data_IF_601070621498
#
_entry.id   IF_601070621498
#
_cell.length_a   1.000
_cell.length_b   1.000
_cell.length_c   1.000
_cell.angle_alpha   90.00
_cell.angle_beta   90.00
_cell.angle_gamma   90.00
#
_symmetry.space_group_name_H-M   'P 1'
#
loop_
_entity.id
_entity.type
_entity.pdbx_description
1 polymer ?
#
# COMPACT_ATOMS: atom_id res chain seq x y z
N UNK A 1 -76.15 -47.52 -24.98
CA UNK A 1 -76.56 -46.23 -25.50
C UNK A 1 -75.66 -44.94 -24.83
N UNK A 2 -74.28 -44.90 -25.34
CA UNK A 2 -74.19 -43.97 -26.40
C UNK A 2 -75.01 -42.32 -26.19
N UNK A 3 -74.02 -41.50 -25.81
CA UNK A 3 -74.03 -40.20 -26.59
C UNK A 3 -72.67 -39.57 -25.79
N UNK A 4 -71.23 -39.34 -25.72
CA UNK A 4 -70.93 -38.50 -26.16
C UNK A 4 -71.09 -36.82 -26.03
N UNK A 5 -70.82 -36.70 -24.94
CA UNK A 5 -70.14 -34.92 -25.28
C UNK A 5 -68.71 -34.68 -25.27
N UNK A 6 -68.31 -34.81 -26.66
CA UNK A 6 -67.85 -33.58 -27.03
C UNK A 6 -66.95 -32.52 -26.55
N UNK A 7 -66.07 -33.17 -26.45
CA UNK A 7 -65.00 -32.35 -27.01
C UNK A 7 -65.26 -30.88 -28.03
N UNK A 8 -64.99 -30.03 -27.39
CA UNK A 8 -63.63 -29.05 -27.26
C UNK A 8 -63.76 -28.07 -26.65
N UNK A 9 -62.69 -27.47 -25.70
CA UNK A 9 -62.02 -26.05 -26.05
C UNK A 9 -60.86 -26.35 -26.46
N UNK A 10 -60.64 -25.66 -27.82
CA UNK A 10 -59.57 -25.68 -28.49
C UNK A 10 -58.07 -24.99 -27.58
N UNK A 11 -57.27 -25.68 -27.68
CA UNK A 11 -55.77 -25.77 -26.72
C UNK A 11 -55.17 -25.61 -27.80
N UNK A 12 -54.47 -24.63 -27.93
CA UNK A 12 -53.05 -24.52 -28.58
C UNK A 12 -53.13 -23.17 -29.86
N UNK A 13 -52.39 -22.24 -30.39
CA UNK A 13 -50.74 -22.68 -29.47
C UNK A 13 -50.85 -21.55 -28.86
N UNK A 14 -50.35 -22.06 -27.78
CA UNK A 14 -49.49 -21.79 -26.27
C UNK A 14 -48.21 -21.53 -27.38
N UNK A 15 -47.67 -20.71 -27.40
CA UNK A 15 -46.02 -20.17 -27.56
C UNK A 15 -45.18 -20.70 -27.06
N UNK A 16 -44.90 -22.17 -27.30
CA UNK A 16 -43.70 -22.60 -26.79
C UNK A 16 -43.08 -21.82 -25.85
N UNK A 17 -42.56 -23.05 -24.58
CA UNK A 17 -41.82 -22.99 -23.84
C UNK A 17 -40.94 -23.73 -24.48
N UNK A 18 -39.38 -23.41 -24.03
CA UNK A 18 -38.93 -24.02 -22.57
C UNK A 18 -38.08 -22.75 -21.75
N UNK A 19 -38.47 -22.73 -20.32
CA UNK A 19 -37.69 -23.50 -19.22
C UNK A 19 -35.95 -22.95 -19.72
N UNK A 20 -35.54 -22.78 -18.42
CA UNK A 20 -34.16 -22.91 -17.78
C UNK A 20 -33.13 -21.51 -18.62
N UNK A 21 -32.61 -20.53 -17.84
CA UNK A 21 -31.41 -20.52 -17.21
C UNK A 21 -30.39 -21.02 -18.20
N UNK A 22 -30.13 -20.00 -19.58
CA UNK A 22 -29.14 -19.70 -20.08
C UNK A 22 -28.68 -18.18 -20.21
N UNK A 23 -27.68 -18.59 -19.39
CA UNK A 23 -26.15 -17.36 -19.24
C UNK A 23 -26.17 -16.03 -19.87
N UNK A 24 -26.00 -15.34 -18.78
CA UNK A 24 -25.40 -14.25 -18.96
C UNK A 24 -24.44 -14.42 -19.53
N UNK A 25 -23.93 -14.07 -20.28
CA UNK A 25 -22.46 -14.41 -21.25
C UNK A 25 -21.82 -13.53 -20.26
N UNK A 26 -21.18 -15.14 -19.60
CA UNK A 26 -20.06 -14.69 -18.73
C UNK A 26 -19.07 -14.45 -20.18
N UNK A 27 -18.09 -13.11 -20.00
CA UNK A 27 -17.44 -13.11 -21.20
C UNK A 27 -15.75 -13.56 -20.74
N UNK A 28 -16.03 -14.82 -21.24
CA UNK A 28 -14.42 -15.44 -21.72
C UNK A 28 -13.60 -14.51 -22.31
N UNK A 29 -13.58 -13.33 -21.38
CA UNK A 29 -12.14 -12.79 -21.71
C UNK A 29 -11.25 -13.16 -20.72
N UNK A 30 -10.65 -14.56 -21.76
CA UNK A 30 -9.25 -15.20 -21.25
C UNK A 30 -8.57 -14.03 -21.19
N UNK A 31 -8.61 -13.42 -19.70
CA UNK A 31 -7.85 -12.37 -19.30
C UNK A 31 -6.57 -12.94 -19.10
N UNK A 32 -5.26 -13.58 -19.47
CA UNK A 32 -4.17 -14.05 -19.45
C UNK A 32 -3.64 -12.52 -18.39
N UNK A 33 -4.03 -12.92 -16.96
CA UNK A 33 -3.34 -12.69 -16.12
C UNK A 33 -2.15 -13.33 -15.63
N UNK A 34 -1.39 -12.74 -16.65
CA UNK A 34 0.22 -12.67 -16.49
C UNK A 34 0.20 -11.84 -15.97
N UNK A 35 0.03 -11.28 -14.55
CA UNK A 35 0.65 -10.29 -13.56
C UNK A 35 2.03 -11.13 -13.34
N UNK A 36 2.62 -11.52 -13.76
CA UNK A 36 3.58 -11.96 -13.08
C UNK A 36 4.71 -10.89 -12.75
N UNK A 37 4.46 -10.47 -11.33
CA UNK A 37 5.56 -9.73 -11.02
C UNK A 37 6.82 -9.70 -11.29
N UNK A 38 7.44 -9.60 -11.72
CA UNK A 38 8.81 -9.62 -12.51
C UNK A 38 9.09 -7.94 -11.76
N UNK A 39 9.52 -8.26 -10.39
CA UNK A 39 10.26 -7.38 -9.35
C UNK A 39 11.26 -6.85 -10.27
N UNK A 40 10.89 -5.78 -11.54
CA UNK A 40 12.53 -5.22 -12.17
C UNK A 40 12.82 -3.89 -11.30
N UNK A 41 14.20 -3.61 -10.65
CA UNK A 41 14.47 -2.61 -9.95
C UNK A 41 14.34 -1.55 -9.65
N UNK A 42 14.15 -1.59 -11.22
CA UNK A 42 14.10 0.11 -11.95
C UNK A 42 12.31 1.18 -11.39
N UNK A 43 11.15 0.03 -11.25
CA UNK A 43 9.91 0.45 -11.24
C UNK A 43 9.59 0.61 -9.77
N UNK A 44 10.32 -0.18 -8.55
CA UNK A 44 9.85 0.41 -7.34
C UNK A 44 10.06 1.56 -6.92
N UNK A 45 10.99 2.98 -7.51
CA UNK A 45 10.70 4.14 -7.09
C UNK A 45 10.00 5.13 -7.36
N UNK A 46 8.74 4.69 -8.62
CA UNK A 46 7.40 5.42 -8.96
C UNK A 46 6.74 4.91 -8.22
N UNK A 47 6.81 3.98 -7.73
CA UNK A 47 5.03 2.93 -6.74
C UNK A 47 5.24 3.96 -5.48
N UNK A 48 6.64 3.42 -4.27
CA UNK A 48 6.89 4.28 -3.84
C UNK A 48 6.62 5.46 -3.24
N UNK A 49 6.74 6.16 -4.38
CA UNK A 49 6.93 7.97 -4.67
C UNK A 49 5.44 8.31 -4.73
N UNK A 50 4.38 7.42 -5.42
CA UNK A 50 2.84 7.41 -5.69
C UNK A 50 2.04 7.26 -4.38
N UNK A 51 2.63 6.21 -3.82
CA UNK A 51 2.08 5.58 -1.95
C UNK A 51 2.41 7.02 -1.08
N UNK A 52 3.60 7.69 -0.42
CA UNK A 52 3.80 8.44 0.02
C UNK A 52 3.05 9.94 -0.47
N UNK A 53 2.68 10.10 -1.79
CA UNK A 53 1.85 11.03 -2.28
C UNK A 53 0.55 10.83 -2.06
N UNK A 54 -0.33 9.55 -2.33
CA UNK A 54 -1.17 9.46 -1.61
C UNK A 54 -1.66 9.65 -0.26
N UNK A 55 -0.35 9.40 0.59
CA UNK A 55 -0.58 9.48 2.27
C UNK A 55 -0.86 10.91 2.53
N UNK A 56 0.39 11.57 1.98
CA UNK A 56 0.48 13.04 2.15
C UNK A 56 -0.51 13.71 1.88
N UNK A 57 -1.82 13.44 0.81
CA UNK A 57 -2.88 13.66 0.37
C UNK A 57 -4.13 13.36 1.42
N UNK A 58 -4.03 12.31 1.80
CA UNK A 58 -5.09 11.74 2.57
C UNK A 58 -4.67 12.65 4.10
N UNK A 59 -3.55 13.08 4.80
CA UNK A 59 -3.28 13.67 5.83
C UNK A 59 -3.49 15.36 5.67
N UNK A 60 -3.35 15.74 4.50
CA UNK A 60 -3.74 16.96 4.41
C UNK A 60 -4.76 17.52 3.40
N UNK A 61 -5.49 16.55 3.27
CA UNK A 61 -6.76 16.55 2.93
C UNK A 61 -8.05 18.05 3.65
N UNK A 62 -8.42 18.62 3.21
CA UNK A 62 -9.17 20.06 3.76
C UNK A 62 -10.45 19.86 4.48
N UNK A 63 -11.18 19.95 4.86
CA UNK A 63 -13.15 19.96 4.88
C UNK A 63 -13.36 20.47 3.89
N UNK A 64 -12.64 21.90 3.56
CA UNK A 64 -13.37 23.03 2.55
C UNK A 64 -12.83 22.28 0.93
N UNK A 65 -12.18 21.80 1.02
CA UNK A 65 -12.01 20.57 -0.66
C UNK A 65 -13.38 19.73 -0.54
N UNK A 66 -14.06 19.57 0.06
CA UNK A 66 -15.71 19.17 -0.16
C UNK A 66 -16.76 19.91 -0.14
N UNK A 67 -18.11 19.62 -0.96
CA UNK A 67 -19.05 19.99 -0.98
C UNK A 67 -19.77 19.86 0.26
N UNK A 68 -19.34 19.06 1.48
CA UNK A 68 -20.38 18.65 2.57
C UNK A 68 -19.31 17.47 3.22
N UNK A 69 -20.29 17.29 4.36
CA UNK A 69 -19.33 16.05 5.28
C UNK A 69 -19.36 14.81 4.61
N UNK A 70 -20.67 14.37 3.89
CA UNK A 70 -20.85 12.77 3.67
C UNK A 70 -19.40 12.59 2.65
N UNK A 71 -19.59 13.67 1.82
CA UNK A 71 -18.43 14.02 0.09
C UNK A 71 -17.04 14.10 1.18
N UNK A 72 -16.47 15.07 1.86
CA UNK A 72 -15.28 14.70 2.85
C UNK A 72 -14.96 13.42 2.99
N UNK A 73 -15.82 12.48 3.88
CA UNK A 73 -15.77 11.67 4.22
C UNK A 73 -15.64 10.14 3.28
N UNK A 74 -16.45 10.33 2.33
CA UNK A 74 -16.37 9.45 0.82
C UNK A 74 -14.38 9.40 0.56
N UNK A 75 -14.29 10.99 0.48
CA UNK A 75 -12.94 11.36 -0.32
C UNK A 75 -12.10 10.94 0.47
N UNK A 76 -11.83 10.98 2.00
CA UNK A 76 -11.31 10.37 2.87
C UNK A 76 -10.90 8.94 2.85
N UNK A 77 -11.82 8.62 2.56
CA UNK A 77 -12.33 6.76 2.27
C UNK A 77 -11.20 6.33 1.11
N UNK A 78 -11.95 6.65 -0.16
CA UNK A 78 -11.53 7.09 -1.07
C UNK A 78 -9.23 6.87 -1.21
N UNK A 79 -9.04 7.61 -0.25
CA UNK A 79 -7.81 7.98 -0.08
C UNK A 79 -6.96 7.44 0.59
N UNK A 80 -7.69 6.90 1.81
CA UNK A 80 -7.15 6.01 2.81
C UNK A 80 -6.86 4.68 2.05
N UNK A 81 -7.42 4.30 1.41
CA UNK A 81 -7.61 2.39 0.35
C UNK A 81 -6.36 2.65 -0.84
N UNK A 82 -6.79 4.07 -0.80
CA UNK A 82 -5.24 4.18 -2.35
C UNK A 82 -3.79 4.08 -1.15
N UNK A 83 -3.88 4.66 -0.22
CA UNK A 83 -2.73 4.50 0.42
C UNK A 83 -2.33 3.52 1.08
N UNK A 84 -3.55 2.63 1.69
CA UNK A 84 -2.90 1.23 2.98
C UNK A 84 -3.40 0.30 2.05
N UNK A 85 -3.64 0.41 0.94
CA UNK A 85 -4.19 -0.67 -0.07
C UNK A 85 -4.71 -2.45 1.03
N UNK A 86 -5.95 -2.26 1.20
CA UNK A 86 -6.22 -3.59 2.13
C UNK A 86 -7.02 -4.99 1.27
N UNK A 87 -7.21 -4.34 0.22
CA UNK A 87 -7.15 -5.75 -1.17
C UNK A 87 -5.85 -6.35 -0.84
N UNK A 88 -4.57 -5.44 -0.57
CA UNK A 88 -3.26 -5.84 -1.26
C UNK A 88 -2.36 -6.28 -0.19
N UNK A 89 -2.72 -5.67 1.39
CA UNK A 89 -1.91 -5.36 3.03
C UNK A 89 -2.69 -6.46 3.70
N UNK A 90 -2.33 -7.14 4.04
CA UNK A 90 -2.80 -7.75 5.57
C UNK A 90 -3.06 -6.82 6.79
N UNK A 91 -3.73 -7.03 7.25
CA UNK A 91 -3.88 -6.19 9.01
C UNK A 91 -2.33 -5.97 9.57
N UNK A 92 -1.58 -6.86 9.85
CA UNK A 92 -0.12 -6.66 10.42
C UNK A 92 0.80 -5.33 9.23
N UNK A 93 0.24 -5.89 8.00
CA UNK A 93 1.05 -4.84 7.12
C UNK A 93 0.77 -3.49 6.97
N UNK A 94 -0.60 -3.38 7.47
CA UNK A 94 -1.48 -1.75 7.28
C UNK A 94 -0.90 -1.24 8.22
N UNK A 95 -0.72 -2.40 9.95
CA UNK A 95 -0.13 -1.20 10.78
C UNK A 95 0.95 -1.14 10.94
N UNK A 96 2.30 -1.97 10.30
CA UNK A 96 3.76 -1.31 10.33
C UNK A 96 4.00 -0.48 9.19
N UNK A 97 2.56 0.00 8.21
CA UNK A 97 3.12 1.37 7.31
C UNK A 97 2.53 2.01 8.55
N UNK A 98 1.56 2.59 8.94
CA UNK A 98 1.09 3.49 10.43
C UNK A 98 1.90 3.75 11.00
N UNK A 99 2.96 2.60 11.74
CA UNK A 99 4.02 2.61 12.43
C UNK A 99 5.15 3.41 11.67
N UNK A 100 5.65 2.64 10.73
CA UNK A 100 6.08 3.55 9.62
C UNK A 100 6.42 5.20 9.57
N UNK A 101 4.97 5.36 9.28
CA UNK A 101 4.69 6.78 9.47
C UNK A 101 4.83 7.31 10.31
N UNK A 102 4.74 6.78 11.93
CA UNK A 102 4.67 7.62 12.93
C UNK A 102 6.14 7.83 13.35
N UNK A 103 6.66 6.49 13.17
CA UNK A 103 8.08 6.64 13.51
C UNK A 103 8.75 7.60 13.00
N UNK A 104 8.66 7.76 11.74
CA UNK A 104 9.27 8.93 10.47
C UNK A 104 9.04 10.32 11.61
N UNK A 105 7.77 10.42 11.28
CA UNK A 105 7.26 11.52 12.10
C UNK A 105 7.55 12.30 13.69
N UNK A 106 8.17 11.39 14.55
CA UNK A 106 8.62 11.48 15.54
C UNK A 106 10.17 12.13 15.57
N UNK A 107 11.10 11.62 14.36
CA UNK A 107 12.52 12.03 13.84
C UNK A 107 12.64 13.45 14.78
N UNK A 108 13.98 13.77 14.96
CA UNK A 108 14.01 14.94 15.12
C UNK A 108 14.90 15.26 13.53
N UNK A 109 14.47 16.55 13.23
CA UNK A 109 14.37 17.40 11.71
C UNK A 109 15.90 17.05 11.00
N UNK A 110 17.60 16.74 11.71
CA UNK A 110 18.69 16.46 10.91
C UNK A 110 18.59 15.03 10.69
N UNK A 111 17.70 14.18 12.10
CA UNK A 111 17.79 12.98 11.60
C UNK A 111 17.02 12.46 10.52
N UNK A 112 15.97 12.95 10.58
CA UNK A 112 14.35 12.85 9.60
C UNK A 112 15.42 12.31 8.18
N UNK A 113 16.24 13.74 8.25
CA UNK A 113 16.19 13.98 6.41
C UNK A 113 17.18 13.42 5.97
N UNK A 114 18.01 12.67 6.85
CA UNK A 114 19.12 11.58 6.62
C UNK A 114 18.28 10.21 6.45
N UNK A 115 17.53 9.74 7.45
CA UNK A 115 16.85 8.92 7.06
C UNK A 115 16.16 8.69 5.67
N UNK A 116 15.84 9.91 5.42
CA UNK A 116 15.09 10.04 3.97
C UNK A 116 15.98 9.70 2.68
N UNK A 117 17.19 10.24 3.15
CA UNK A 117 18.29 9.91 2.02
C UNK A 117 18.08 8.37 1.14
N UNK A 118 17.81 7.59 2.48
CA UNK A 118 17.49 5.74 2.03
C UNK A 118 16.35 5.47 1.54
N UNK A 119 15.55 5.99 2.09
CA UNK A 119 13.80 5.62 1.61
C UNK A 119 13.74 4.21 1.98
N UNK A 120 13.36 4.04 3.59
CA UNK A 120 12.70 2.90 4.01
C UNK A 120 11.43 2.56 3.92
N UNK A 121 11.34 1.16 3.85
CA UNK A 121 10.26 0.75 3.57
C UNK A 121 9.43 -0.39 4.75
N UNK A 122 10.67 -0.42 5.83
CA UNK A 122 10.18 -0.59 7.26
C UNK A 122 10.51 -0.22 8.35
N UNK A 123 9.81 -0.48 9.40
CA UNK A 123 10.48 0.25 11.06
C UNK A 123 11.82 0.00 11.18
N UNK A 124 12.08 -1.47 10.26
CA UNK A 124 13.42 -2.09 10.88
C UNK A 124 14.46 -1.52 9.75
N UNK A 125 14.21 -1.18 8.91
CA UNK A 125 14.66 -0.39 7.75
C UNK A 125 15.64 0.91 8.04
N UNK A 126 13.94 1.93 8.76
CA UNK A 126 14.80 2.73 9.91
C UNK A 126 15.29 2.83 10.89
N UNK A 127 15.25 1.63 11.68
CA UNK A 127 16.15 1.48 12.78
C UNK A 127 17.85 1.24 12.30
N UNK A 128 17.74 0.39 11.29
CA UNK A 128 19.03 -0.03 11.22
C UNK A 128 19.84 1.68 10.76
N UNK A 129 19.02 2.21 9.72
CA UNK A 129 20.04 3.66 9.46
C UNK A 129 19.84 4.07 10.54
N UNK A 130 19.24 4.02 11.81
CA UNK A 130 18.91 5.34 13.26
C UNK A 130 20.45 4.25 13.40
N UNK A 131 20.65 3.41 13.89
CA UNK A 131 21.98 3.05 14.36
C UNK A 131 23.33 2.76 13.44
N UNK A 132 23.02 2.88 12.62
CA UNK A 132 24.74 3.52 11.71
C UNK A 132 24.45 4.58 11.53
N UNK A 133 23.81 5.63 11.83
CA UNK A 133 24.13 7.11 12.53
C UNK A 133 24.69 7.08 13.65
N UNK A 134 24.06 6.61 14.72
CA UNK A 134 24.91 6.60 15.98
C UNK A 134 26.13 5.89 16.45
N UNK A 135 26.23 5.19 15.52
CA UNK A 135 28.14 4.69 15.49
C UNK A 135 28.81 5.68 14.58
N UNK A 136 28.58 6.30 13.52
CA UNK A 136 29.46 7.38 12.84
C UNK A 136 29.08 8.34 14.02
N UNK A 137 28.70 8.87 14.60
CA UNK A 137 28.72 10.05 15.78
C UNK A 137 29.90 9.39 16.48
N UNK A 138 29.16 8.34 17.56
CA UNK A 138 30.37 7.74 18.53
C UNK A 138 32.09 7.43 17.54
N UNK A 139 31.91 7.11 16.33
CA UNK A 139 33.47 6.97 15.77
C UNK A 139 34.11 8.10 15.64
N UNK A 140 33.36 9.24 15.53
CA UNK A 140 33.87 10.76 15.44
C UNK A 140 34.72 11.28 16.82
N UNK A 141 33.98 11.10 17.69
CA UNK A 141 34.32 11.49 19.24
C UNK A 141 35.56 10.20 19.24
N UNK A 142 35.87 9.37 18.77
CA UNK A 142 37.28 8.79 19.35
C UNK A 142 38.53 9.10 18.37
N UNK A 143 38.40 9.89 18.00
CA UNK A 143 39.66 10.73 16.93
C UNK A 143 40.61 11.82 17.48
N UNK A 144 40.04 12.12 18.55
CA UNK A 144 40.85 12.93 19.57
C UNK A 144 41.03 12.74 21.23
N UNK A 145 42.61 11.71 20.65
CA UNK A 145 42.76 11.37 21.94
C UNK A 145 43.80 10.58 21.76
N UNK A 146 44.77 9.93 20.76
CA UNK A 146 46.03 9.56 21.07
C UNK A 146 47.03 10.48 19.98
N UNK A 147 47.32 11.74 20.38
CA UNK A 147 48.93 12.44 20.43
C UNK A 147 49.37 12.38 21.77
N UNK A 148 50.73 11.66 21.48
CA UNK A 148 52.12 12.13 21.85
C UNK A 148 51.83 11.61 23.50
N UNK A 149 51.95 10.16 23.86
CA UNK A 149 53.08 10.12 24.66
C UNK A 149 54.33 9.81 24.31
N UNK A 150 55.39 10.72 23.85
CA UNK A 150 57.05 10.28 23.26
C UNK A 150 57.79 9.53 23.80
N UNK A 151 58.05 8.20 23.06
CA UNK A 151 58.96 7.61 23.41
C UNK A 151 60.07 8.64 22.66
N UNK A 152 60.99 8.90 23.90
CA UNK A 152 62.20 9.11 24.11
C UNK A 152 63.58 8.10 24.07
N UNK A 153 64.26 8.00 23.11
CA UNK A 153 65.00 6.48 23.11
C UNK A 153 66.57 7.75 23.65
N UNK A 154 67.50 7.40 23.64
CA UNK A 154 69.03 7.97 24.49
C UNK A 154 68.97 7.82 25.97
N UNK A 155 69.47 7.33 27.07
CA UNK A 155 71.24 6.83 26.34
C UNK A 155 72.16 7.52 27.48
N UNK A 156 72.27 6.47 28.13
CA UNK A 156 73.70 6.29 29.22
C UNK A 156 73.91 6.06 30.58
#
# INVERSE_FOLDING_TARGET
MSTKLREDPVLTPVVHTPEEQEGLRIVKVEEEKNYAWEQKPGQLGNVHTYQELIRQRFRQFRYQEAPGPREALRRLWELCQKWLQPERHSKEQILELLVLEQLLSILPEVVQARVWEYHPRSGEEVVTVLENLETELEGKGQQVGKGLVGCGPWGH
#
